data_IF_909587354475
#
_entry.id   IF_909587354475
#
_cell.length_a   1.000
_cell.length_b   1.000
_cell.length_c   1.000
_cell.angle_alpha   90.00
_cell.angle_beta   90.00
_cell.angle_gamma   90.00
#
_symmetry.space_group_name_H-M   'P 1'
#
loop_
_entity.id
_entity.type
_entity.pdbx_description
1 polymer ?
#
# COMPACT_ATOMS: atom_id res chain seq x y z
N UNK A 1 -11.43 -13.05 6.91
CA UNK A 1 -12.81 -12.98 6.61
C UNK A 1 -13.96 -13.70 7.13
N UNK A 2 -13.61 -14.90 7.87
CA UNK A 2 -14.55 -15.82 8.22
C UNK A 2 -15.46 -15.39 9.29
N UNK A 3 -15.24 -14.57 10.23
CA UNK A 3 -16.10 -14.04 11.68
C UNK A 3 -16.27 -13.16 11.43
N UNK A 4 -16.76 -12.04 10.66
CA UNK A 4 -17.06 -10.83 10.67
C UNK A 4 -17.74 -10.31 9.36
N UNK A 5 -19.04 -9.87 8.95
CA UNK A 5 -19.59 -9.52 7.62
C UNK A 5 -18.95 -8.26 7.68
N UNK A 6 -18.00 -7.62 7.62
CA UNK A 6 -17.62 -6.19 7.28
C UNK A 6 -16.92 -6.26 6.00
N UNK A 7 -17.91 -5.53 5.45
CA UNK A 7 -17.50 -4.67 3.56
C UNK A 7 -16.06 -5.19 3.83
N UNK A 8 -15.18 -5.40 2.67
CA UNK A 8 -14.00 -5.46 1.97
C UNK A 8 -13.50 -4.09 2.21
N UNK A 9 -14.49 -2.83 1.83
CA UNK A 9 -13.95 -1.30 2.08
C UNK A 9 -14.00 -1.03 3.17
N UNK A 10 -14.32 -1.85 4.37
CA UNK A 10 -14.51 -1.38 5.71
C UNK A 10 -12.58 -1.99 6.57
N UNK A 11 -12.48 -3.44 5.63
CA UNK A 11 -11.74 -3.50 6.18
C UNK A 11 -10.15 -2.80 5.98
N UNK A 12 -9.98 -2.46 4.20
CA UNK A 12 -8.90 -1.45 4.19
C UNK A 12 -9.24 0.13 5.27
N UNK A 13 -10.01 0.40 5.59
CA UNK A 13 -10.31 2.04 6.36
C UNK A 13 -9.87 1.76 7.76
N UNK A 14 -10.31 0.49 8.58
CA UNK A 14 -10.00 -0.02 9.52
C UNK A 14 -8.48 -0.68 10.02
N UNK A 15 -8.27 -1.35 9.43
CA UNK A 15 -6.96 -2.32 9.15
C UNK A 15 -5.82 -1.75 8.82
N UNK A 16 -4.46 -2.13 8.92
CA UNK A 16 -3.31 -1.78 8.09
C UNK A 16 -3.08 -2.47 6.74
N UNK A 17 -4.14 -3.96 6.91
CA UNK A 17 -3.46 -5.21 6.00
C UNK A 17 -2.10 -5.51 5.70
N UNK A 18 -1.43 -4.97 6.59
CA UNK A 18 -0.26 -5.63 6.83
C UNK A 18 0.91 -4.95 6.45
N UNK A 19 0.36 -3.49 5.92
CA UNK A 19 1.42 -2.31 5.94
C UNK A 19 1.66 -1.16 6.65
N UNK A 20 2.35 -1.85 7.87
CA UNK A 20 3.14 -0.61 8.88
C UNK A 20 3.82 0.98 8.75
N UNK A 21 3.78 0.75 7.31
CA UNK A 21 5.24 2.35 7.02
C UNK A 21 4.75 2.06 5.29
N UNK A 22 4.73 3.57 4.78
CA UNK A 22 4.98 3.13 3.37
C UNK A 22 6.17 4.42 3.19
N UNK A 23 7.19 4.08 2.41
CA UNK A 23 8.54 5.04 1.85
C UNK A 23 7.94 5.71 0.70
N UNK A 24 8.07 6.16 0.09
CA UNK A 24 8.01 7.20 -1.02
C UNK A 24 9.08 7.35 -2.10
N UNK A 25 9.74 6.67 -2.79
CA UNK A 25 11.41 7.04 -3.65
C UNK A 25 10.89 7.48 -4.74
N UNK A 26 11.99 8.14 -5.30
CA UNK A 26 12.16 7.84 -6.66
C UNK A 26 12.32 6.59 -7.33
N UNK A 27 11.94 6.41 -8.52
CA UNK A 27 11.82 5.18 -9.65
C UNK A 27 13.60 4.53 -9.57
N UNK A 28 14.28 5.47 -9.74
CA UNK A 28 15.44 4.93 -9.92
C UNK A 28 16.33 4.48 -8.40
N UNK A 29 15.48 4.88 -7.40
CA UNK A 29 16.30 4.14 -6.03
C UNK A 29 15.17 3.40 -5.14
N UNK A 30 14.46 2.90 -6.26
CA UNK A 30 13.09 1.92 -5.30
C UNK A 30 14.05 0.58 -4.98
N UNK A 31 14.98 0.07 -5.82
CA UNK A 31 15.32 -1.18 -6.01
C UNK A 31 16.28 -1.03 -4.60
N UNK A 32 17.42 -0.54 -4.31
CA UNK A 32 17.74 -0.25 -3.94
C UNK A 32 17.24 0.37 -2.24
N UNK A 33 16.00 0.77 -2.40
CA UNK A 33 15.48 1.22 -1.05
C UNK A 33 14.32 -0.29 -0.26
N UNK A 34 14.10 -1.38 -1.61
CA UNK A 34 13.78 -2.59 -1.39
C UNK A 34 14.42 -3.27 -0.56
N UNK A 35 15.59 -3.38 -1.07
CA UNK A 35 16.91 -4.22 -0.50
C UNK A 35 17.27 -3.59 0.91
N UNK A 36 17.55 -2.67 0.99
CA UNK A 36 18.07 -1.92 2.13
C UNK A 36 16.84 -2.42 3.23
N UNK A 37 15.44 -1.79 3.32
CA UNK A 37 14.31 -2.29 4.07
C UNK A 37 13.53 -3.33 4.07
N UNK A 38 13.78 -4.43 3.65
CA UNK A 38 13.07 -5.63 3.39
C UNK A 38 11.49 -5.38 2.86
N UNK A 39 11.83 -4.39 1.94
CA UNK A 39 10.16 -3.70 1.54
C UNK A 39 9.76 -4.42 0.45
N UNK A 40 8.20 -4.41 -0.05
CA UNK A 40 7.81 -4.96 -0.84
C UNK A 40 7.17 -3.80 -1.64
N UNK A 41 7.13 -3.44 -3.34
CA UNK A 41 6.67 -2.52 -3.94
C UNK A 41 5.30 -2.85 -3.86
N UNK A 42 4.50 -1.95 -3.72
CA UNK A 42 3.11 -1.95 -3.20
C UNK A 42 2.48 -0.94 -4.10
N UNK A 43 2.85 -0.55 -4.86
CA UNK A 43 1.88 0.76 -5.53
C UNK A 43 2.82 1.92 -6.20
N UNK A 44 2.98 2.82 -6.94
CA UNK A 44 3.16 4.34 -7.46
C UNK A 44 2.33 5.21 -7.48
N UNK A 45 2.89 6.40 -7.74
CA UNK A 45 2.47 7.94 -7.34
C UNK A 45 1.98 8.19 -8.67
N UNK A 46 0.89 8.34 -8.99
CA UNK A 46 0.27 9.33 -10.52
C UNK A 46 0.19 11.00 -9.84
N UNK A 47 0.05 11.48 -11.10
CA UNK A 47 -0.94 12.41 -11.39
C UNK A 47 -1.97 12.71 -11.23
N UNK A 48 -2.79 13.30 -10.21
CA UNK A 48 -3.93 12.99 -9.65
C UNK A 48 -4.80 13.90 -9.02
N UNK A 49 -5.96 13.72 -8.53
CA UNK A 49 -6.75 14.63 -7.10
C UNK A 49 -6.51 13.93 -6.39
N UNK A 50 -5.86 12.93 -5.54
CA UNK A 50 -5.51 12.60 -4.06
C UNK A 50 -6.27 11.34 -3.86
N UNK A 51 -6.79 10.82 -4.69
CA UNK A 51 -7.95 9.41 -4.64
C UNK A 51 -6.78 8.36 -4.93
N UNK A 52 -6.99 7.28 -4.20
CA UNK A 52 -5.92 5.97 -4.02
C UNK A 52 -7.09 4.48 -4.74
N UNK A 53 -6.86 4.67 -5.54
CA UNK A 53 -6.94 3.76 -6.63
C UNK A 53 -6.45 2.10 -6.26
N UNK A 54 -7.30 1.25 -5.80
CA UNK A 54 -7.18 -0.26 -5.07
C UNK A 54 -7.61 -1.21 -6.22
N UNK A 55 -6.25 -1.91 -6.64
CA UNK A 55 -6.59 -2.91 -7.94
C UNK A 55 -6.37 -4.47 -7.08
N UNK A 56 -7.12 -5.10 -7.70
CA UNK A 56 -7.39 -6.54 -6.54
C UNK A 56 -7.08 -7.53 -7.50
#
# INVERSE_FOLDING_TARGET
QKNGNVDPQEMYQVFNMGIGMVAIVAEEKAQRAISMLGAKRIGRVERGTGKVRLEF
#
